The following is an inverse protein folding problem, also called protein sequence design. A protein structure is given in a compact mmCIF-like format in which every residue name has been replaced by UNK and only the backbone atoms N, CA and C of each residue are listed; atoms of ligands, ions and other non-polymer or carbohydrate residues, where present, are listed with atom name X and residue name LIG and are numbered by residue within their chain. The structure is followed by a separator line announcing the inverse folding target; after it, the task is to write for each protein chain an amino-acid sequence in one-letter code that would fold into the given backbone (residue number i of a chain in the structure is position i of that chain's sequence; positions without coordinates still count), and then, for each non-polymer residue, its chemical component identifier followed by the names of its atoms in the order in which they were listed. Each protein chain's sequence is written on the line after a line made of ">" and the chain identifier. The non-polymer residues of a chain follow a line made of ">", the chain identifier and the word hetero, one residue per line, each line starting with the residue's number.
data_IF_047282306243
#
_entry.id   IF_047282306243
#
_cell.length_a   1.000
_cell.length_b   1.000
_cell.length_c   1.000
_cell.angle_alpha   90.00
_cell.angle_beta   90.00
_cell.angle_gamma   90.00
#
_symmetry.space_group_name_H-M   'P 1'
#
loop_
_entity.id
_entity.type
_entity.pdbx_description
1 polymer ?
#
# COMPACT_ATOMS: atom_id res chain seq x y z
N UNK A 1 15.33 -5.19 7.45
CA UNK A 1 14.32 -4.28 7.67
C UNK A 1 12.78 -4.24 7.69
N UNK A 2 12.29 -4.83 6.83
CA UNK A 2 11.07 -6.02 6.84
C UNK A 2 10.57 -6.60 8.40
N UNK A 3 11.50 -7.45 8.92
CA UNK A 3 11.45 -7.70 9.96
C UNK A 3 10.77 -7.20 11.11
N UNK A 4 11.48 -5.66 11.28
CA UNK A 4 11.11 -4.83 12.12
C UNK A 4 10.20 -4.00 11.90
N UNK A 5 9.39 -3.31 10.47
CA UNK A 5 8.26 -3.35 10.05
C UNK A 5 7.18 -3.75 10.50
N UNK A 6 7.62 -5.36 10.04
CA UNK A 6 6.56 -6.50 10.54
C UNK A 6 6.09 -6.46 11.78
N UNK A 7 7.08 -6.82 12.81
CA UNK A 7 7.23 -6.92 14.30
C UNK A 7 6.44 -5.58 14.51
N UNK A 8 6.90 -4.36 14.45
CA UNK A 8 6.42 -2.92 14.80
C UNK A 8 4.52 -3.38 14.39
N UNK A 9 4.12 -3.10 13.05
CA UNK A 9 2.89 -2.95 12.87
C UNK A 9 2.35 -4.59 13.74
N UNK A 10 2.33 -5.67 13.27
CA UNK A 10 1.69 -6.71 14.37
C UNK A 10 1.80 -6.18 16.28
N UNK A 11 2.62 -5.63 16.60
CA UNK A 11 2.37 -5.07 17.37
C UNK A 11 1.47 -3.86 17.87
N UNK A 12 1.66 -3.08 16.79
CA UNK A 12 0.82 -1.84 16.63
C UNK A 12 -1.07 -2.54 16.71
N UNK A 13 -1.27 -3.46 16.06
CA UNK A 13 -2.48 -3.78 15.58
C UNK A 13 -3.00 -4.81 16.94
N UNK A 14 -2.05 -5.66 17.37
CA UNK A 14 -2.21 -6.26 18.96
C UNK A 14 -2.58 -5.42 20.33
N UNK A 15 -2.26 -3.95 19.74
CA UNK A 15 -2.71 -3.44 20.76
C UNK A 15 -3.74 -2.46 20.87
N UNK A 16 -4.44 -2.23 19.63
CA UNK A 16 -5.52 -1.71 19.07
C UNK A 16 -6.74 -2.89 18.88
N UNK A 17 -6.54 -4.24 19.21
CA UNK A 17 -7.29 -5.22 18.73
C UNK A 17 -7.80 -5.90 19.94
N UNK A 18 -7.15 -5.33 21.31
CA UNK A 18 -7.16 -6.11 22.95
C UNK A 18 -9.01 -6.49 22.70
N UNK A 19 -9.28 -7.74 23.41
CA UNK A 19 -10.47 -8.35 23.34
C UNK A 19 -11.04 -9.00 22.13
N UNK A 20 -10.48 -8.97 21.22
CA UNK A 20 -11.09 -9.51 19.87
C UNK A 20 -10.36 -10.75 19.96
N UNK A 21 -11.12 -12.35 18.97
CA UNK A 21 -10.60 -13.00 18.91
C UNK A 21 -9.38 -13.09 18.40
N UNK A 22 -8.70 -12.34 17.17
CA UNK A 22 -7.08 -12.18 16.60
C UNK A 22 -6.79 -10.68 16.37
N UNK A 23 -5.96 -10.48 16.68
CA UNK A 23 -4.81 -9.70 16.26
C UNK A 23 -4.88 -8.92 14.95
N UNK A 24 -4.49 -9.72 13.89
CA UNK A 24 -4.42 -9.95 12.50
C UNK A 24 -4.60 -10.92 11.51
N UNK A 25 -4.84 -10.52 10.13
CA UNK A 25 -5.23 -11.05 8.93
C UNK A 25 -4.28 -11.80 8.36
N UNK A 26 -4.70 -13.13 8.08
CA UNK A 26 -3.25 -13.28 7.21
C UNK A 26 -3.16 -12.82 5.44
N UNK A 27 -3.53 -11.44 5.36
CA UNK A 27 -3.81 -11.35 3.82
C UNK A 27 -3.30 -9.91 3.79
N UNK A 28 -3.09 -9.34 2.75
CA UNK A 28 -2.89 -7.69 2.09
C UNK A 28 -3.39 -7.23 3.43
N UNK A 29 -4.59 -7.20 4.11
CA UNK A 29 -5.21 -6.52 5.05
C UNK A 29 -4.48 -6.38 6.54
N UNK A 30 -3.82 -7.14 6.73
CA UNK A 30 -2.70 -7.21 7.45
C UNK A 30 -1.40 -7.03 7.27
N UNK A 31 -1.03 -8.64 6.73
CA UNK A 31 0.14 -9.17 6.70
C UNK A 31 -0.47 -10.39 5.80
N UNK A 32 0.71 -10.47 4.62
CA UNK A 32 0.72 -11.80 3.85
C UNK A 32 1.45 -12.75 4.80
N UNK A 33 0.32 -14.08 5.03
CA UNK A 33 1.67 -15.43 5.66
C UNK A 33 1.33 -16.48 4.89
N UNK A 34 2.40 -16.97 4.35
CA UNK A 34 2.31 -18.23 3.31
C UNK A 34 2.28 -19.49 4.20
N UNK A 35 2.53 -19.38 5.67
CA UNK A 35 2.48 -20.75 6.46
C UNK A 35 3.75 -21.23 6.52
N UNK A 36 4.19 -22.80 6.81
CA UNK A 36 5.65 -22.66 7.52
C UNK A 36 6.35 -23.50 6.02
N UNK A 37 6.04 -23.73 5.32
CA UNK A 37 6.11 -23.93 4.12
C UNK A 37 7.36 -22.63 2.89
N UNK A 38 6.67 -21.25 3.71
CA UNK A 38 7.15 -19.80 3.18
C UNK A 38 8.41 -19.50 3.83
N UNK A 39 8.71 -20.27 5.07
CA UNK A 39 10.04 -20.02 5.65
C UNK A 39 11.17 -20.33 4.71
N UNK A 40 12.02 -19.20 5.60
CA UNK A 40 13.38 -19.47 4.53
C UNK A 40 14.12 -18.52 5.40
N UNK A 41 15.78 -19.87 5.53
CA UNK A 41 16.74 -19.10 6.68
C UNK A 41 17.27 -17.92 6.61
N UNK A 42 17.05 -17.48 5.23
CA UNK A 42 17.70 -16.01 5.01
C UNK A 42 16.71 -15.04 6.09
N UNK A 43 15.38 -15.33 6.06
CA UNK A 43 14.59 -14.36 6.85
C UNK A 43 14.42 -14.65 8.09
N UNK A 44 14.86 -15.70 8.35
CA UNK A 44 15.22 -16.55 9.90
C UNK A 44 15.62 -15.93 10.59
N UNK A 45 17.49 -15.71 9.61
CA UNK A 45 18.56 -14.98 10.46
C UNK A 45 18.01 -13.24 10.19
N UNK A 46 17.69 -13.14 9.61
CA UNK A 46 17.05 -11.62 9.66
C UNK A 46 16.20 -10.87 10.83
N UNK A 47 15.08 -11.70 11.16
CA UNK A 47 14.46 -12.07 12.13
C UNK A 47 15.08 -11.62 13.65
N UNK A 48 16.04 -12.72 13.70
CA UNK A 48 17.25 -12.99 14.95
C UNK A 48 18.27 -11.96 14.73
N UNK A 49 18.31 -11.50 13.74
CA UNK A 49 19.49 -10.22 14.43
C UNK A 49 18.56 -8.88 14.55
N UNK A 50 17.37 -8.94 14.50
CA UNK A 50 16.67 -7.21 14.40
C UNK A 50 15.69 -7.73 15.59
N UNK A 51 16.29 -8.94 16.69
CA UNK A 51 15.38 -9.68 17.97
C UNK A 51 14.85 -8.29 18.74
N UNK A 52 13.74 -8.09 19.16
CA UNK A 52 13.06 -7.52 20.07
C UNK A 52 12.81 -5.45 19.22
N UNK A 53 13.49 -5.40 18.02
CA UNK A 53 13.49 -4.22 17.68
C UNK A 53 12.26 -4.14 17.20
N UNK A 54 11.70 -2.88 17.11
CA UNK A 54 10.23 -2.28 16.86
C UNK A 54 10.42 -0.97 16.68
N UNK A 55 9.60 -0.28 15.44
CA UNK A 55 9.44 1.20 15.23
C UNK A 55 8.76 1.47 16.37
N UNK A 56 8.62 3.02 17.21
CA UNK A 56 8.06 3.67 17.55
C UNK A 56 8.01 5.48 17.18
N UNK A 57 6.92 6.01 17.04
CA UNK A 57 6.93 7.22 17.21
C UNK A 57 6.01 7.71 18.59
N UNK A 58 6.52 8.66 19.00
CA UNK A 58 6.03 9.11 20.73
C UNK A 58 6.21 8.35 21.68
N UNK A 59 7.20 6.91 21.78
CA UNK A 59 7.15 5.80 22.75
C UNK A 59 6.22 4.70 22.50
N UNK A 60 5.40 4.97 21.27
CA UNK A 60 4.26 4.03 20.84
C UNK A 60 4.86 3.78 19.69
N UNK A 61 4.22 1.89 19.24
CA UNK A 61 4.39 1.00 17.98
C UNK A 61 4.23 1.89 17.26
N UNK A 62 4.73 2.08 16.11
CA UNK A 62 4.01 2.59 14.71
C UNK A 62 2.54 1.64 14.19
N UNK A 63 2.33 2.11 13.28
CA UNK A 63 1.54 1.24 12.20
C UNK A 63 2.27 1.48 11.11
N UNK A 64 3.58 0.40 10.87
CA UNK A 64 4.72 0.25 9.91
C UNK A 64 3.83 -0.44 9.14
N UNK A 65 3.28 0.05 8.08
CA UNK A 65 2.72 0.14 6.62
C UNK A 65 3.76 -0.27 5.64
N UNK A 66 3.52 -1.37 4.66
CA UNK A 66 4.07 -1.17 3.85
C UNK A 66 3.66 -1.94 1.99
N UNK A 67 4.54 -1.92 1.08
CA UNK A 67 4.12 -2.22 0.25
C UNK A 67 5.34 -2.43 -1.07
N UNK A 68 4.54 -3.49 -1.95
CA UNK A 68 5.49 -4.49 -3.08
C UNK A 68 6.55 -3.00 -3.91
N UNK A 69 5.94 -2.07 -4.13
CA UNK A 69 6.39 -1.09 -4.83
C UNK A 69 5.32 0.35 -5.18
N UNK A 70 6.50 1.40 -5.08
CA UNK A 70 5.91 2.20 -4.96
C UNK A 70 5.76 3.21 -6.04
N UNK A 71 6.50 2.74 -7.06
CA UNK A 71 6.63 3.59 -8.56
C UNK A 71 7.11 4.70 -8.19
N UNK A 72 8.11 4.94 -7.54
CA UNK A 72 9.05 6.27 -7.93
C UNK A 72 9.06 7.18 -6.54
N UNK A 73 7.66 7.57 -5.57
CA UNK A 73 7.44 8.10 -4.39
C UNK A 73 6.26 7.21 -3.00
N UNK A 74 6.38 7.22 -2.30
CA UNK A 74 5.48 6.83 -1.54
C UNK A 74 4.59 7.72 -1.29
N UNK A 75 3.23 7.20 -0.51
CA UNK A 75 2.10 8.49 -0.47
C UNK A 75 1.98 8.47 1.37
N UNK A 76 1.13 10.13 1.16
CA UNK A 76 0.79 10.16 2.70
C UNK A 76 -0.62 9.44 2.88
N UNK A 77 -0.88 9.04 4.39
CA UNK A 77 -1.76 7.86 5.00
C UNK A 77 -3.15 8.30 4.46
N UNK A 78 -3.24 10.33 4.67
CA UNK A 78 -4.31 10.62 4.48
C UNK A 78 -5.04 10.45 3.18
N UNK A 79 -4.02 10.64 1.90
CA UNK A 79 -4.70 10.30 0.85
C UNK A 79 -4.91 8.63 0.07
N UNK A 80 -5.07 7.88 1.17
CA UNK A 80 -5.36 6.11 1.20
C UNK A 80 -6.30 5.76 1.78
N UNK A 81 -6.38 6.18 3.07
CA UNK A 81 -7.04 5.58 4.24
C UNK A 81 -8.05 7.03 5.34
N UNK A 82 -7.83 7.95 4.53
CA UNK A 82 -7.39 9.09 5.75
C UNK A 82 -7.53 9.29 6.87
N UNK A 83 -7.18 10.29 7.73
CA UNK A 83 -6.35 10.37 8.90
C UNK A 83 -5.00 11.24 9.01
N UNK A 84 -4.82 10.77 10.18
CA UNK A 84 -3.15 11.99 10.16
C UNK A 84 -1.94 11.08 10.98
N UNK A 85 -1.02 10.40 10.43
CA UNK A 85 -0.10 9.57 11.29
C UNK A 85 1.47 10.51 10.53
N UNK A 86 1.87 11.35 11.53
CA UNK A 86 3.36 12.27 11.32
C UNK A 86 3.92 11.32 10.96
N UNK A 87 4.40 9.94 11.07
CA UNK A 87 5.80 8.97 10.65
C UNK A 87 5.19 8.37 9.25
N UNK A 88 3.61 8.72 8.76
CA UNK A 88 3.34 8.25 7.50
C UNK A 88 3.47 9.11 6.24
N UNK A 89 4.44 10.11 6.29
CA UNK A 89 4.60 10.78 4.88
C UNK A 89 5.34 10.08 3.56
N UNK A 90 4.85 11.10 2.56
CA UNK A 90 5.83 10.75 0.87
C UNK A 90 6.77 11.13 0.79
N UNK A 91 7.78 10.20 0.50
CA UNK A 91 9.15 10.08 0.61
C UNK A 91 9.48 9.87 -0.99
N UNK A 92 10.34 10.31 -1.45
CA UNK A 92 11.00 10.31 -3.06
C UNK A 92 11.57 8.66 -3.00
N UNK A 93 11.65 7.64 -3.58
CA UNK A 93 11.90 6.19 -3.53
C UNK A 93 12.93 6.25 -5.10
N UNK A 94 14.28 6.80 -5.10
CA UNK A 94 14.77 6.51 -6.11
C UNK A 94 15.27 5.05 -6.76
N UNK A 95 14.86 4.50 -5.40
CA UNK A 95 15.48 2.92 -5.35
C UNK A 95 14.86 1.92 -6.07
N UNK A 96 13.55 1.89 -6.48
CA UNK A 96 12.44 0.72 -7.06
C UNK A 96 12.36 0.17 -8.57
N UNK A 97 13.04 1.33 -9.15
CA UNK A 97 12.96 1.19 -10.71
C UNK A 97 13.16 -0.22 -11.20
N UNK A 98 13.94 -0.89 -10.61
CA UNK A 98 14.22 -2.59 -10.90
C UNK A 98 13.02 -3.29 -10.90
N UNK A 99 12.43 -2.60 -10.15
CA UNK A 99 10.85 -3.29 -9.99
C UNK A 99 10.21 -4.06 -11.02
N UNK A 100 9.96 -5.32 -11.18
CA UNK A 100 9.32 -5.86 -12.43
C UNK A 100 7.19 -5.38 -12.32
N UNK A 101 6.99 -4.77 -10.99
CA UNK A 101 5.63 -3.87 -10.60
C UNK A 101 6.16 -2.58 -11.12
N UNK A 102 7.10 -1.93 -11.05
CA UNK A 102 7.24 -0.59 -11.35
C UNK A 102 6.29 0.47 -12.05
N UNK A 103 6.13 -0.60 -13.76
CA UNK A 103 5.27 -0.21 -14.35
C UNK A 103 4.19 -1.04 -14.65
N UNK A 104 2.94 -0.78 -15.39
CA UNK A 104 1.65 -1.87 -15.42
C UNK A 104 0.92 -1.20 -16.66
N UNK A 105 -0.10 -2.07 -17.75
CA UNK A 105 -1.01 -1.80 -18.06
C UNK A 105 -2.36 -2.88 -18.03
N UNK A 106 -2.82 -2.16 -17.81
CA UNK A 106 -4.59 -2.85 -17.89
C UNK A 106 -5.81 -2.50 -18.68
N UNK A 107 -6.24 -3.16 -19.57
CA UNK A 107 -7.55 -2.61 -19.84
C UNK A 107 -8.94 -3.00 -19.48
N UNK A 108 -9.75 -2.51 -18.96
CA UNK A 108 -10.98 -2.62 -18.49
C UNK A 108 -12.28 -2.37 -18.86
N UNK A 109 -13.15 -2.89 -19.39
CA UNK A 109 -14.60 -2.56 -20.10
C UNK A 109 -15.35 -2.16 -18.57
N UNK A 110 -16.43 -1.07 -19.13
CA UNK A 110 -17.42 -0.32 -18.21
C UNK A 110 -17.99 -1.24 -17.61
N UNK A 111 -18.37 -2.33 -17.73
CA UNK A 111 -18.91 -3.84 -17.43
C UNK A 111 -18.49 -4.40 -16.26
N UNK A 112 -17.15 -4.44 -16.63
CA UNK A 112 -16.03 -5.26 -15.89
C UNK A 112 -16.06 -4.30 -14.73
N UNK A 113 -15.64 -3.44 -14.92
CA UNK A 113 -16.34 -2.14 -13.49
C UNK A 113 -17.52 -1.90 -12.88
N UNK A 114 -18.12 -1.81 -13.46
CA UNK A 114 -19.40 -1.72 -13.10
C UNK A 114 -19.81 -3.66 -12.21
N UNK A 115 -19.40 -4.31 -12.98
CA UNK A 115 -19.28 -5.64 -12.00
C UNK A 115 -18.44 -5.41 -10.29
N UNK A 116 -17.64 -5.40 -10.52
CA UNK A 116 -16.72 -4.81 -9.38
C UNK A 116 -17.31 -4.27 -8.23
N UNK A 117 -17.73 -3.18 -8.93
CA UNK A 117 -18.23 -1.94 -8.29
C UNK A 117 -20.29 -2.19 -7.21
N UNK A 118 -20.97 -3.26 -8.27
CA UNK A 118 -22.46 -3.81 -7.79
C UNK A 118 -22.12 -3.86 -6.63
N UNK A 119 -21.83 -4.44 -5.30
CA UNK A 119 -21.76 -4.39 -3.95
C UNK A 119 -21.76 -3.22 -3.20
N UNK A 120 -21.13 -1.99 -3.89
CA UNK A 120 -20.84 -0.44 -3.53
C UNK A 120 -22.56 0.04 -3.98
N UNK A 121 -23.94 -0.32 -4.71
CA UNK A 121 -24.66 -0.07 -5.22
C UNK A 121 -24.61 0.68 -6.24
N UNK A 122 -23.25 0.57 -7.19
CA UNK A 122 -23.27 0.77 -8.55
C UNK A 122 -23.40 0.52 -9.80
N UNK A 123 -24.51 0.48 -10.56
CA UNK A 123 -24.82 -0.36 -11.57
C UNK A 123 -24.35 -0.25 -12.91
N UNK A 124 -24.78 -0.30 -13.94
CA UNK A 124 -24.54 0.04 -15.38
C UNK A 124 -24.06 1.75 -15.71
N UNK A 125 -22.26 1.36 -15.66
CA UNK A 125 -21.47 2.76 -15.28
C UNK A 125 -21.49 2.92 -16.93
N UNK A 126 -21.90 4.47 -17.01
CA UNK A 126 -22.22 5.06 -18.30
C UNK A 126 -21.04 5.79 -18.55
N UNK A 127 -20.39 6.85 -17.59
CA UNK A 127 -18.98 7.05 -17.68
C UNK A 127 -18.20 6.77 -16.27
N UNK A 128 -17.09 7.45 -16.35
CA UNK A 128 -15.91 7.72 -14.97
C UNK A 128 -15.06 8.43 -14.76
N UNK A 129 -14.46 9.16 -14.07
CA UNK A 129 -13.04 10.33 -14.56
C UNK A 129 -12.56 10.26 -13.20
N UNK A 130 -11.48 10.61 -13.29
CA UNK A 130 -10.80 10.62 -11.98
C UNK A 130 -10.95 12.58 -11.47
N UNK A 131 -11.87 12.39 -9.95
CA UNK A 131 -12.04 13.61 -9.60
C UNK A 131 -10.93 14.41 -8.83
N UNK A 132 -10.21 13.54 -8.66
CA UNK A 132 -8.75 14.20 -7.50
C UNK A 132 -7.90 13.49 -7.57
N UNK A 133 -6.62 14.02 -7.24
CA UNK A 133 -5.22 13.36 -6.91
C UNK A 133 -4.58 13.96 -5.88
N UNK A 134 -3.64 13.45 -5.30
CA UNK A 134 -2.50 13.98 -4.58
C UNK A 134 -1.28 14.34 -5.28
N UNK A 135 -0.61 15.05 -4.30
CA UNK A 135 0.23 15.63 -4.47
C UNK A 135 1.12 14.76 -5.47
N UNK A 136 1.48 13.60 -4.96
CA UNK A 136 2.41 12.34 -5.79
C UNK A 136 1.36 11.47 -6.69
N UNK A 137 0.49 12.65 -7.80
CA UNK A 137 -0.59 11.63 -8.83
C UNK A 137 -0.66 10.45 -8.89
N UNK A 138 -1.31 10.26 -7.21
CA UNK A 138 -2.40 8.76 -6.96
C UNK A 138 -3.85 9.68 -7.19
N UNK A 139 -4.61 8.60 -7.92
CA UNK A 139 -5.95 9.07 -7.75
C UNK A 139 -6.29 8.76 -6.29
N UNK A 140 -6.71 9.80 -5.33
CA UNK A 140 -7.58 9.69 -4.47
C UNK A 140 -9.05 9.56 -4.73
N UNK A 141 -9.76 10.39 -5.59
CA UNK A 141 -11.10 10.14 -5.88
C UNK A 141 -11.60 9.78 -7.26
N UNK A 142 -12.44 8.96 -7.92
CA UNK A 142 -13.14 8.93 -9.01
C UNK A 142 -14.51 9.13 -8.71
N UNK A 143 -15.30 10.21 -9.58
CA UNK A 143 -16.78 10.08 -10.14
C UNK A 143 -17.16 8.71 -11.23
N UNK A 144 -18.00 8.37 -10.51
CA UNK A 144 -18.52 7.34 -11.92
C UNK A 144 -19.88 7.43 -11.89
N UNK A 145 -20.31 7.37 -13.09
CA UNK A 145 -22.04 7.83 -13.40
C UNK A 145 -22.42 6.84 -13.43
N UNK A 146 -23.71 6.40 -13.24
CA UNK A 146 -24.60 5.49 -13.13
C UNK A 146 -26.14 6.16 -13.90
N UNK A 147 -27.09 5.24 -14.21
CA UNK A 147 -28.50 5.54 -13.72
C UNK A 147 -29.50 6.54 -13.12
N UNK A 148 -28.66 5.88 -11.64
CA UNK A 148 -28.74 7.31 -10.49
C UNK A 148 -28.28 7.69 -10.41
N UNK A 149 -27.09 8.52 -11.31
CA UNK A 149 -26.15 9.92 -10.51
C UNK A 149 -24.53 9.45 -10.44
N UNK A 150 -24.31 10.34 -9.68
CA UNK A 150 -23.55 10.32 -9.53
C UNK A 150 -22.53 9.98 -8.14
N UNK A 151 -21.33 9.09 -8.06
CA UNK A 151 -21.01 8.07 -7.14
C UNK A 151 -19.58 8.73 -6.97
N UNK A 152 -19.36 9.15 -5.59
CA UNK A 152 -17.96 9.68 -5.59
C UNK A 152 -17.19 8.35 -4.83
N UNK A 153 -16.46 7.39 -5.33
CA UNK A 153 -15.77 6.57 -4.74
C UNK A 153 -14.09 6.98 -4.44
N UNK A 154 -13.71 6.54 -3.75
CA UNK A 154 -12.00 6.81 -3.32
C UNK A 154 -11.22 5.67 -4.07
N UNK A 155 -10.06 6.47 -4.46
CA UNK A 155 -9.65 5.28 -5.49
C UNK A 155 -8.65 4.03 -4.81
N UNK A 156 -8.36 4.12 -3.60
CA UNK A 156 -8.37 3.04 -2.86
C UNK A 156 -9.54 1.84 -2.80
N UNK A 157 -10.93 2.34 -2.50
CA UNK A 157 -11.90 1.39 -2.96
C UNK A 157 -12.38 0.90 -3.77
N UNK A 158 -12.07 1.62 -5.28
CA UNK A 158 -11.39 0.99 -6.68
C UNK A 158 -11.18 0.33 -6.67
N UNK A 159 -10.11 0.45 -6.53
CA UNK A 159 -8.98 -0.34 -6.52
C UNK A 159 -8.76 -1.54 -5.84
N UNK A 160 -9.71 -1.74 -4.63
CA UNK A 160 -10.05 -3.06 -3.73
C UNK A 160 -10.70 -3.76 -4.54
N UNK A 161 -11.84 -3.46 -4.93
CA UNK A 161 -12.85 -3.81 -5.69
C UNK A 161 -12.92 -4.30 -7.00
N UNK A 162 -11.69 -3.75 -7.97
CA UNK A 162 -11.64 -4.74 -9.01
C UNK A 162 -10.91 -5.74 -8.77
N UNK A 163 -9.84 -5.45 -7.32
CA UNK A 163 -8.85 -6.38 -6.77
C UNK A 163 -7.15 -6.09 -7.37
N UNK A 164 -6.29 -5.95 -6.11
CA UNK A 164 -4.90 -5.29 -6.20
C UNK A 164 -4.29 -5.97 -7.39
N UNK A 165 -4.19 -7.01 -7.76
CA UNK A 165 -3.62 -7.72 -9.50
C UNK A 165 -3.99 -6.90 -10.13
N UNK A 166 -5.35 -6.68 -10.52
CA UNK A 166 -5.77 -6.08 -11.40
C UNK A 166 -5.36 -4.87 -11.67
N UNK A 167 -5.88 -3.72 -10.51
CA UNK A 167 -5.59 -2.43 -10.56
C UNK A 167 -4.70 -2.62 -9.22
N UNK A 168 -3.45 -2.71 -9.73
CA UNK A 168 -2.08 -2.77 -8.81
C UNK A 168 -2.14 -1.28 -8.16
N UNK A 169 -1.93 -0.44 -8.24
CA UNK A 169 -2.00 0.99 -7.31
C UNK A 169 -2.56 1.67 -7.79
N UNK A 170 -3.12 2.96 -7.22
CA UNK A 170 -4.07 4.05 -7.29
C UNK A 170 -2.87 5.34 -8.20
N UNK A 171 -1.63 4.84 -8.40
CA UNK A 171 -0.91 5.50 -9.13
C UNK A 171 -0.91 5.54 -10.96
N UNK A 172 -2.52 5.44 -11.19
CA UNK A 172 -2.19 5.76 -13.04
C UNK A 172 -2.72 6.80 -13.63
N UNK A 173 -2.77 7.02 -14.59
CA UNK A 173 -3.77 7.65 -15.82
C UNK A 173 -4.61 6.48 -16.70
N UNK A 174 -5.50 7.25 -16.87
CA UNK A 174 -6.70 6.58 -17.43
C UNK A 174 -7.27 7.35 -18.93
N UNK A 175 -7.57 6.71 -19.56
CA UNK A 175 -8.70 6.70 -20.80
C UNK A 175 -9.73 6.01 -21.07
N UNK A 176 -10.91 6.96 -20.67
CA UNK A 176 -11.82 6.23 -21.37
C UNK A 176 -12.48 6.41 -22.88
N UNK A 177 -12.83 4.81 -23.28
CA UNK A 177 -13.34 5.16 -25.17
C UNK A 177 -13.94 3.91 -25.45
N UNK A 178 -14.75 4.77 -25.97
CA UNK A 178 -16.03 3.39 -26.46
C UNK A 178 -16.36 2.27 -25.43
N UNK A 179 -16.24 2.58 -24.40
CA UNK A 179 -17.50 1.94 -23.26
C UNK A 179 -15.53 0.77 -22.38
N UNK A 180 -14.17 1.30 -22.89
CA UNK A 180 -13.49 0.60 -22.31
C UNK A 180 -12.49 1.71 -21.82
N UNK A 181 -11.63 1.33 -20.91
CA UNK A 181 -10.96 1.89 -20.10
C UNK A 181 -9.68 1.64 -20.22
N UNK A 182 -8.23 2.41 -20.48
CA UNK A 182 -7.05 1.91 -20.47
C UNK A 182 -6.54 2.77 -19.77
N UNK A 183 -5.65 1.92 -18.33
CA UNK A 183 -4.97 2.52 -17.37
C UNK A 183 -3.42 1.87 -17.77
N UNK A 184 -2.36 3.10 -17.24
CA UNK A 184 -1.19 2.74 -17.53
C UNK A 184 -1.16 3.23 -16.51
N UNK A 185 0.11 2.60 -15.28
CA UNK A 185 -0.05 2.79 -14.31
C UNK A 185 1.52 2.14 -13.90
N UNK A 186 2.02 2.71 -12.51
CA UNK A 186 2.99 2.51 -11.85
C UNK A 186 3.41 2.02 -9.98
N UNK A 187 3.62 1.02 -10.15
CA UNK A 187 4.34 0.20 -8.62
C UNK A 187 2.77 -0.44 -8.15
N UNK A 188 2.56 -1.04 -7.60
CA UNK A 188 1.86 -2.15 -6.83
C UNK A 188 1.49 -2.15 -5.30
N UNK A 189 0.53 -1.72 -4.83
CA UNK A 189 0.27 -1.80 -3.70
C UNK A 189 -0.44 0.02 -3.33
N UNK A 190 -0.39 -0.11 -1.74
CA UNK A 190 -1.35 1.05 -1.93
C UNK A 190 0.02 2.35 -1.41
N UNK A 191 1.22 2.28 -1.49
CA UNK A 191 2.15 3.52 -1.65
C UNK A 191 2.63 3.85 -0.28
N UNK A 192 2.04 3.60 0.68
CA UNK A 192 2.29 4.19 2.23
C UNK A 192 3.05 3.18 2.50
N UNK A 193 3.96 4.19 3.46
CA UNK A 193 5.27 3.59 4.33
C UNK A 193 6.18 3.12 3.21
N UNK A 194 6.70 1.58 3.60
CA UNK A 194 7.79 1.31 3.43
C UNK A 194 7.97 0.56 1.70
N UNK A 195 8.62 1.12 1.12
CA UNK A 195 8.52 -0.03 -0.25
C UNK A 195 9.68 -0.40 -0.06
N UNK A 196 8.94 -2.09 -0.38
CA UNK A 196 9.71 -3.42 -0.35
C UNK A 196 10.74 -3.34 -1.27
N UNK A 197 10.56 -3.22 -2.81
CA UNK A 197 11.56 -3.21 -4.06
C UNK A 197 12.50 -1.90 -3.73
N UNK A 198 11.79 -0.95 -2.63
CA UNK A 198 13.19 0.38 -2.92
C UNK A 198 13.95 -0.19 -1.51
N UNK A 199 13.51 -1.01 -0.53
CA UNK A 199 14.12 -1.42 0.27
C UNK A 199 15.13 -1.95 0.20
N UNK A 200 14.78 -3.11 -0.95
CA UNK A 200 16.11 -3.58 -1.45
C UNK A 200 16.81 -3.12 -2.27
N UNK A 201 16.95 -2.19 -2.77
CA UNK A 201 17.86 -0.99 -4.33
C UNK A 201 18.15 -0.27 -3.12
N UNK A 202 17.96 -0.05 -1.86
CA UNK A 202 18.52 0.17 -0.91
C UNK A 202 19.58 0.01 -0.33
N UNK A 203 19.61 -1.48 0.02
CA UNK A 203 20.78 -2.22 0.58
C UNK A 203 21.18 -2.77 -0.62
N UNK A 204 20.91 -2.90 -1.78
CA UNK A 204 22.08 -3.65 -2.62
C UNK A 204 22.98 -1.91 -2.95
N UNK A 205 22.70 -0.90 -2.35
CA UNK A 205 23.48 0.51 -2.30
C UNK A 205 24.11 0.06 -0.93
N UNK A 206 24.19 -0.46 -0.38
CA UNK A 206 25.04 -0.88 1.14
C UNK A 206 24.16 0.00 1.96
N UNK A 207 22.98 0.71 2.30
CA UNK A 207 22.17 1.62 3.25
C UNK A 207 22.15 -0.04 4.42
N UNK A 208 22.50 0.89 5.41
CA UNK A 208 21.90 -0.38 6.78
C UNK A 208 19.97 -0.06 6.62
N UNK A 209 19.77 -1.25 7.17
CA UNK A 209 18.40 -1.74 8.02
C UNK A 209 17.82 -0.33 8.50
N UNK A 210 18.45 0.44 9.16
CA UNK A 210 17.96 1.53 10.23
C UNK A 210 17.88 2.97 9.32
N UNK A 211 18.78 3.03 8.30
CA UNK A 211 18.69 4.13 7.28
C UNK A 211 16.92 3.96 6.25
N UNK A 212 17.68 2.33 5.94
CA UNK A 212 16.26 2.14 5.35
C UNK A 212 14.75 2.54 5.91
N UNK A 213 14.75 1.39 7.79
CA UNK A 213 13.51 2.56 8.04
C UNK A 213 13.42 3.50 7.93
N UNK A 214 14.38 4.34 8.45
CA UNK A 214 14.14 5.75 8.65
C UNK A 214 13.82 7.25 7.43
N UNK A 215 14.64 6.53 5.88
CA UNK A 215 13.97 6.89 4.78
C UNK A 215 12.64 6.89 5.10
N UNK A 216 11.61 5.49 4.92
CA UNK A 216 10.36 5.52 4.52
C UNK A 216 9.50 5.69 6.09
N UNK A 217 10.38 6.22 7.00
CA UNK A 217 9.43 6.79 8.43
C UNK A 217 9.43 7.52 9.15
N UNK A 218 9.07 9.12 9.11
CA UNK A 218 9.43 10.26 9.20
C UNK A 218 9.59 10.09 11.08
N UNK A 219 10.42 10.76 11.71
CA UNK A 219 10.61 10.97 13.41
C UNK A 219 10.06 9.65 14.08
N UNK A 220 11.05 8.51 13.63
CA UNK A 220 10.58 7.24 14.57
C UNK A 220 11.86 6.87 14.82
N UNK A 221 11.84 6.64 16.12
CA UNK A 221 12.96 5.30 16.78
C UNK A 221 12.74 3.85 16.33
N UNK A 222 14.15 3.60 16.58
CA UNK A 222 14.02 2.08 16.54
C UNK A 222 14.48 1.68 18.11
N UNK A 223 13.46 0.82 19.11
CA UNK A 223 13.80 0.51 19.99
C UNK A 223 13.80 -0.90 20.28
N UNK A 224 14.31 -1.28 21.20
CA UNK A 224 14.80 -2.73 21.57
C UNK A 224 14.04 -3.02 22.69
N UNK A 225 12.64 -4.07 23.16
CA UNK A 225 11.83 -4.21 23.64
C UNK A 225 12.04 -5.60 24.52
N UNK A 226 12.80 -5.92 23.96
CA UNK A 226 13.28 -7.54 24.79
C UNK A 226 14.18 -8.38 23.92
#
# INVERSE_FOLDING_TARGET
>A
AQAVAARSFALNKKLKNIGKPYDLYATITSQVYGGLSGEDPRSNEAIDETRGEILTYQEKPIAAYYHATCGGETEDVENVWGGRLPYLKSVRCKYCKDSPHYEWEKELSLSDISNALSRKGISEIESIEVYKRSSTERVVELVVEDEFGKHIISGNQFRMALGPNVIRSTYFKMKEKRGRVEFKGRGWGHGVGMCQWGARGMAEKNFSYKEILKHYYTEVKIQKIY
#
